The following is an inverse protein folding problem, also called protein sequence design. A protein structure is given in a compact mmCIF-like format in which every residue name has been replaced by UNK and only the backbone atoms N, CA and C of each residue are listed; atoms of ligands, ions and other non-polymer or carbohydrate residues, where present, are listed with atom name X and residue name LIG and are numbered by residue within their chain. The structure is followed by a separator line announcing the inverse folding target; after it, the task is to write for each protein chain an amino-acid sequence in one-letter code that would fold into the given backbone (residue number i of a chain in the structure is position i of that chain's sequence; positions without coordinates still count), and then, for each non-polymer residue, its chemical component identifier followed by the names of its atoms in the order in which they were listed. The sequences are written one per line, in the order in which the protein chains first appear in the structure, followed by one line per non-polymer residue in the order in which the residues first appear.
data_IF_004825284529
#
_entry.id   IF_004825284529
#
_cell.length_a   1.000
_cell.length_b   1.000
_cell.length_c   1.000
_cell.angle_alpha   90.00
_cell.angle_beta   90.00
_cell.angle_gamma   90.00
#
_symmetry.space_group_name_H-M   'P 1'
#
loop_
_entity.id
_entity.type
_entity.pdbx_description
1 polymer ?
#
# COMPACT_ATOMS: atom_id res chain seq x y z
N UNK A 1 10.10 23.68 13.35
CA UNK A 1 9.03 24.24 12.69
C UNK A 1 8.49 22.98 11.61
N UNK A 2 8.23 21.86 11.50
CA UNK A 2 8.04 20.98 10.36
C UNK A 2 6.59 21.57 9.67
N UNK A 3 5.99 22.16 10.86
CA UNK A 3 4.33 22.21 10.88
C UNK A 3 4.61 23.10 9.44
N UNK A 4 5.25 24.13 8.69
CA UNK A 4 4.44 25.28 7.88
C UNK A 4 4.53 24.15 6.17
N UNK A 5 5.56 23.70 6.11
CA UNK A 5 5.91 22.67 4.97
C UNK A 5 5.06 21.76 4.61
N UNK A 6 4.35 21.14 5.75
CA UNK A 6 3.24 19.84 5.56
C UNK A 6 1.93 20.43 5.07
N UNK A 7 1.30 21.33 5.83
CA UNK A 7 0.39 22.16 5.54
C UNK A 7 0.02 22.62 4.40
N UNK A 8 0.83 23.04 3.76
CA UNK A 8 0.73 23.74 2.31
C UNK A 8 0.55 22.25 1.09
N UNK A 9 1.37 21.94 0.74
CA UNK A 9 1.70 20.94 -0.22
C UNK A 9 1.06 19.55 0.07
N UNK A 10 1.07 18.68 1.50
CA UNK A 10 0.09 17.43 2.05
C UNK A 10 -1.18 17.82 2.16
N UNK A 11 -0.98 18.37 3.54
CA UNK A 11 -2.45 17.91 3.74
C UNK A 11 -3.34 19.47 3.04
N UNK A 12 -4.58 19.08 2.50
CA UNK A 12 -5.31 20.11 2.01
C UNK A 12 -6.14 20.28 2.99
N UNK A 13 -7.15 21.61 3.04
CA UNK A 13 -8.19 22.11 4.01
C UNK A 13 -9.56 21.06 4.09
N UNK A 14 -9.78 20.37 2.73
CA UNK A 14 -11.02 19.62 1.93
C UNK A 14 -10.63 18.19 2.11
N UNK A 15 -9.85 18.20 2.22
CA UNK A 15 -9.54 16.42 2.18
C UNK A 15 -8.71 15.62 3.26
N UNK A 16 -8.73 14.55 3.38
CA UNK A 16 -7.92 13.44 4.14
C UNK A 16 -6.74 12.84 3.42
N UNK A 17 -5.83 13.15 4.21
CA UNK A 17 -4.90 12.38 4.07
C UNK A 17 -4.74 11.05 4.52
N UNK A 18 -4.31 9.58 4.42
CA UNK A 18 -4.03 8.62 5.39
C UNK A 18 -2.46 7.91 4.58
N UNK A 19 -2.38 6.95 5.52
CA UNK A 19 -1.44 6.06 5.08
C UNK A 19 -0.43 5.97 4.16
N UNK A 20 1.01 6.17 4.84
CA UNK A 20 2.10 7.16 3.95
C UNK A 20 3.64 5.95 3.78
N UNK A 21 4.27 5.96 2.71
CA UNK A 21 5.22 5.42 2.56
C UNK A 21 6.33 6.46 2.14
N UNK A 22 7.68 6.03 2.52
CA UNK A 22 8.87 6.51 1.68
C UNK A 22 9.39 5.59 0.73
N UNK A 23 10.06 6.01 -0.44
CA UNK A 23 11.17 5.15 -1.10
C UNK A 23 12.24 5.21 -0.08
N UNK A 24 13.12 4.25 -0.71
CA UNK A 24 13.97 3.85 0.32
C UNK A 24 15.22 4.89 0.47
N UNK A 25 15.13 6.04 -0.31
CA UNK A 25 16.63 7.11 -0.05
C UNK A 25 15.25 7.82 0.99
N UNK A 26 14.67 8.11 1.37
CA UNK A 26 13.63 9.01 2.24
C UNK A 26 13.42 10.30 1.14
N UNK A 27 13.37 10.26 0.21
CA UNK A 27 12.94 11.40 -0.69
C UNK A 27 12.18 12.06 -1.44
N UNK A 28 11.37 10.99 -1.22
CA UNK A 28 10.07 11.03 -1.99
C UNK A 28 8.88 10.32 -0.79
N UNK A 29 8.13 10.88 -0.90
CA UNK A 29 6.86 10.23 -0.13
C UNK A 29 5.36 9.66 -0.56
N UNK A 30 5.47 9.00 -0.52
CA UNK A 30 4.08 8.43 -1.22
C UNK A 30 2.73 8.48 -0.14
N UNK A 31 1.53 8.56 -0.55
CA UNK A 31 0.18 8.87 0.53
C UNK A 31 -0.99 8.51 -0.19
N UNK A 32 -1.84 8.18 0.58
CA UNK A 32 -3.79 8.21 -0.27
C UNK A 32 -3.71 9.80 0.50
N UNK A 33 -4.48 10.43 -0.86
CA UNK A 33 -5.42 11.12 -0.32
C UNK A 33 -6.81 10.98 -1.26
N UNK A 34 -7.76 11.40 -0.32
CA UNK A 34 -9.39 11.84 -0.75
C UNK A 34 -9.56 12.57 -1.91
N UNK A 35 -10.21 12.36 -3.17
CA UNK A 35 -10.59 13.50 -4.25
C UNK A 35 -11.77 13.62 -4.22
N UNK A 36 -12.43 15.24 -3.91
CA UNK A 36 -13.49 15.58 -3.97
C UNK A 36 -13.54 16.60 -5.42
N UNK A 37 -14.55 15.88 -6.05
CA UNK A 37 -15.09 16.89 -7.00
C UNK A 37 -16.29 17.61 -6.95
N UNK A 38 -16.22 19.04 -7.08
CA UNK A 38 -17.56 19.82 -6.98
C UNK A 38 -18.67 19.62 -4.96
N UNK A 39 -17.62 19.17 -4.41
CA UNK A 39 -18.10 19.16 -2.78
C UNK A 39 -18.68 17.38 -3.09
N UNK A 40 -18.13 16.59 -3.91
CA UNK A 40 -18.95 15.07 -4.22
C UNK A 40 -17.55 14.00 -3.90
N UNK A 41 -17.43 13.49 -3.07
CA UNK A 41 -16.29 12.25 -2.98
C UNK A 41 -15.98 11.34 -4.15
N UNK A 42 -15.07 10.98 -4.59
CA UNK A 42 -14.86 10.83 -5.82
C UNK A 42 -13.56 9.57 -5.95
N UNK A 43 -13.76 9.40 -4.20
CA UNK A 43 -12.24 7.67 -4.15
C UNK A 43 -11.14 8.56 -3.80
N UNK A 44 -10.24 7.69 -2.98
CA UNK A 44 -8.92 8.22 -2.43
C UNK A 44 -7.81 7.44 -3.52
N UNK A 45 -6.88 8.38 -4.12
CA UNK A 45 -5.71 7.94 -4.97
C UNK A 45 -4.68 7.96 -4.42
N UNK A 46 -3.31 7.27 -4.53
CA UNK A 46 -1.92 7.23 -4.19
C UNK A 46 -1.56 8.90 -5.29
N UNK A 47 -0.63 9.72 -3.97
CA UNK A 47 0.10 11.01 -4.30
C UNK A 47 1.33 10.46 -3.97
N UNK A 48 1.78 11.35 -4.79
CA UNK A 48 3.92 11.22 -4.40
C UNK A 48 4.09 12.69 -4.00
N UNK A 49 4.89 12.84 -3.17
CA UNK A 49 5.66 14.16 -3.45
C UNK A 49 7.18 14.36 -2.75
N UNK A 50 8.29 14.99 -3.62
CA UNK A 50 9.19 14.66 -2.94
C UNK A 50 9.51 15.90 -2.52
N UNK A 51 10.70 15.26 -1.17
CA UNK A 51 11.49 15.80 -0.21
C UNK A 51 12.57 16.82 -0.81
N UNK A 52 12.13 18.04 -0.14
CA UNK A 52 13.55 19.08 -0.24
C UNK A 52 14.04 19.60 0.60
N UNK A 53 14.70 20.92 0.59
CA UNK A 53 15.60 21.25 2.07
C UNK A 53 14.54 21.85 2.78
N UNK A 54 13.32 22.70 2.02
CA UNK A 54 12.28 23.66 2.79
C UNK A 54 11.16 22.40 3.18
N UNK A 55 11.24 21.66 2.85
CA UNK A 55 9.89 20.23 3.32
C UNK A 55 9.65 19.39 2.13
N UNK A 56 8.00 19.60 2.09
CA UNK A 56 7.87 18.62 0.90
C UNK A 56 7.41 19.39 -0.40
N UNK A 57 7.77 19.18 -1.52
CA UNK A 57 7.24 19.86 -2.63
C UNK A 57 5.87 19.90 -2.65
N UNK A 58 5.76 19.88 -3.87
CA UNK A 58 3.94 19.59 -4.76
C UNK A 58 3.73 18.28 -5.15
N UNK A 59 2.55 17.65 -4.48
CA UNK A 59 2.19 16.52 -4.41
C UNK A 59 1.44 16.36 -5.81
N UNK A 60 1.82 15.03 -6.29
CA UNK A 60 1.48 14.52 -7.68
C UNK A 60 0.54 13.15 -7.53
N UNK A 61 -0.43 13.39 -8.20
CA UNK A 61 -1.33 12.23 -8.17
C UNK A 61 -0.72 11.27 -9.22
N UNK A 62 -0.29 9.53 -8.64
CA UNK A 62 0.49 8.89 -9.51
C UNK A 62 -0.26 8.16 -10.04
N UNK A 63 -0.23 8.47 -11.95
CA UNK A 63 -0.94 7.36 -12.74
C UNK A 63 -0.96 6.13 -12.76
N UNK A 64 -2.21 5.59 -11.68
CA UNK A 64 -2.64 3.87 -11.79
C UNK A 64 -3.69 3.66 -12.91
N UNK A 65 -3.45 2.72 -13.62
CA UNK A 65 -4.57 2.82 -14.98
C UNK A 65 -5.99 2.17 -13.91
N UNK A 66 -6.51 2.32 -13.44
CA UNK A 66 -7.46 1.97 -12.45
C UNK A 66 -8.67 2.76 -12.71
N UNK A 67 -10.38 2.02 -12.40
CA UNK A 67 -11.28 3.38 -12.43
C UNK A 67 -10.95 4.25 -11.42
N UNK A 68 -11.87 5.37 -11.75
CA UNK A 68 -11.80 6.71 -11.57
C UNK A 68 -12.50 6.21 -10.02
N UNK A 69 -13.64 5.52 -10.06
CA UNK A 69 -14.50 5.51 -9.06
C UNK A 69 -13.77 4.75 -7.51
N UNK A 70 -12.72 3.67 -8.36
CA UNK A 70 -12.67 2.63 -7.15
C UNK A 70 -11.29 3.77 -6.27
N UNK A 71 -11.72 2.92 -4.91
CA UNK A 71 -10.60 3.52 -3.32
C UNK A 71 -9.38 2.85 -3.93
N UNK A 72 -8.36 3.52 -3.89
CA UNK A 72 -7.07 2.96 -3.55
C UNK A 72 -6.35 3.77 -2.42
N UNK A 73 -6.01 2.79 -1.77
CA UNK A 73 -5.53 3.31 -0.23
C UNK A 73 -3.81 2.38 0.05
N UNK A 74 -3.13 2.82 1.39
CA UNK A 74 -2.05 2.14 1.41
C UNK A 74 -1.20 1.31 0.71
N UNK A 75 -0.48 3.00 0.39
CA UNK A 75 0.77 2.38 -0.93
C UNK A 75 2.08 2.31 0.14
N UNK A 76 3.02 0.83 -0.79
CA UNK A 76 4.21 -0.05 -0.17
C UNK A 76 5.10 0.39 -1.23
N UNK A 77 6.11 0.65 -1.23
CA UNK A 77 7.13 0.62 -2.44
C UNK A 77 8.23 -0.48 -2.10
N UNK A 78 8.48 -1.26 -3.11
CA UNK A 78 9.67 -2.11 -3.41
C UNK A 78 11.05 -1.67 -3.45
N UNK A 79 11.51 -2.17 -2.81
CA UNK A 79 13.05 -1.56 -2.36
C UNK A 79 14.00 -0.80 -3.72
N UNK A 80 13.74 -1.20 -4.73
CA UNK A 80 14.05 -0.75 -6.01
C UNK A 80 12.95 0.16 -6.81
N UNK A 81 12.43 0.84 -5.76
CA UNK A 81 11.23 1.62 -6.71
C UNK A 81 10.27 1.62 -7.43
N UNK A 82 9.79 -0.01 -7.94
CA UNK A 82 9.29 -0.39 -9.30
C UNK A 82 8.06 -1.22 -8.99
N UNK A 83 7.87 -1.77 -8.05
CA UNK A 83 6.98 -1.97 -7.50
C UNK A 83 6.86 -1.35 -6.13
N UNK A 84 4.79 -0.43 -6.79
CA UNK A 84 4.17 -0.46 -5.57
C UNK A 84 3.03 -1.84 -5.38
N UNK A 85 2.74 -1.62 -4.06
CA UNK A 85 1.49 -2.19 -3.26
C UNK A 85 0.62 -1.54 -3.01
N UNK A 86 -0.80 -1.83 -3.09
CA UNK A 86 -1.54 -0.74 -2.65
C UNK A 86 -2.57 -1.91 -2.54
N UNK A 87 -3.76 -1.03 -1.39
CA UNK A 87 -5.19 -2.14 -1.45
C UNK A 87 -6.32 -1.11 -2.37
N UNK A 88 -6.72 -1.59 -2.83
CA UNK A 88 -8.41 -1.04 -3.56
C UNK A 88 -9.45 -2.74 -3.52
N UNK A 89 -10.34 -1.87 -3.73
CA UNK A 89 -12.08 -2.70 -3.97
C UNK A 89 -12.20 -3.03 -5.48
N UNK A 90 -11.45 -3.73 -6.22
CA UNK A 90 -11.70 -3.95 -7.47
C UNK A 90 -12.59 -4.93 -8.17
N UNK A 91 -13.54 -4.78 -8.78
CA UNK A 91 -14.45 -5.74 -9.44
C UNK A 91 -14.04 -7.20 -9.64
N UNK A 92 -14.49 -8.24 -9.72
CA UNK A 92 -13.61 -9.35 -9.63
C UNK A 92 -12.47 -10.00 -8.65
N UNK A 93 -12.37 -9.15 -7.48
CA UNK A 93 -11.59 -9.47 -6.67
C UNK A 93 -11.79 -10.81 -5.96
N UNK A 94 -11.26 -11.16 -4.81
CA UNK A 94 -11.22 -12.04 -4.04
C UNK A 94 -12.48 -11.53 -3.01
N UNK A 95 -12.40 -10.31 -2.33
CA UNK A 95 -13.07 -9.85 -1.29
C UNK A 95 -13.65 -8.68 -1.42
N UNK A 96 -13.57 -7.83 -0.40
CA UNK A 96 -14.09 -6.38 0.08
C UNK A 96 -12.85 -5.42 -0.89
N UNK A 97 -11.49 -5.24 -0.06
CA UNK A 97 -10.12 -4.41 -0.28
C UNK A 97 -9.55 -5.70 -0.26
N UNK A 98 -8.59 -5.71 -1.29
CA UNK A 98 -7.62 -6.55 -1.95
C UNK A 98 -6.28 -5.84 -1.80
N UNK A 99 -5.04 -7.07 -1.60
CA UNK A 99 -3.61 -6.34 -1.94
C UNK A 99 -3.79 -6.44 -3.84
N UNK A 100 -3.36 -5.52 -4.30
CA UNK A 100 -2.47 -5.71 -5.43
C UNK A 100 -1.51 -5.21 -5.68
N UNK A 101 -0.67 -5.00 -6.85
CA UNK A 101 0.55 -4.63 -6.94
C UNK A 101 0.55 -3.99 -8.19
N UNK A 102 1.57 -3.19 -9.11
CA UNK A 102 1.58 -1.97 -10.34
C UNK A 102 3.85 -2.04 -10.06
N UNK A 103 3.54 -2.36 -11.68
CA UNK A 103 4.95 -1.67 -11.83
C UNK A 103 5.10 -0.94 -12.80
N UNK A 104 6.30 0.22 -12.36
CA UNK A 104 6.43 1.39 -13.07
C UNK A 104 6.97 0.83 -14.02
N UNK A 105 6.74 1.43 -15.28
CA UNK A 105 7.31 1.49 -16.61
C UNK A 105 8.39 2.96 -16.81
N UNK A 106 9.78 2.97 -16.80
CA UNK A 106 10.61 3.95 -17.05
C UNK A 106 10.40 4.43 -18.23
N UNK A 107 9.68 3.80 -19.29
CA UNK A 107 9.82 4.05 -21.05
C UNK A 107 8.91 5.01 -20.70
N UNK A 108 7.73 4.59 -20.44
CA UNK A 108 6.47 5.65 -20.09
C UNK A 108 6.35 6.13 -19.07
N UNK A 109 6.58 6.20 -18.22
CA UNK A 109 6.97 6.96 -17.09
C UNK A 109 5.45 6.80 -16.69
N UNK A 110 5.05 5.91 -16.54
CA UNK A 110 3.73 5.44 -15.39
C UNK A 110 4.09 4.11 -14.74
N UNK A 111 2.87 3.82 -14.28
CA UNK A 111 2.30 2.32 -13.76
C UNK A 111 1.50 1.63 -14.70
N UNK A 112 2.25 0.41 -14.66
CA UNK A 112 1.23 -0.43 -15.31
C UNK A 112 -0.24 -0.60 -14.70
N UNK A 113 -1.07 -1.85 -15.56
CA UNK A 113 -1.86 -2.36 -14.77
C UNK A 113 -1.71 -2.88 -13.40
N UNK A 114 -2.76 -2.18 -12.40
CA UNK A 114 -2.59 -3.76 -11.31
C UNK A 114 -2.88 -5.00 -11.55
N UNK A 115 -2.25 -5.51 -10.86
CA UNK A 115 -1.85 -7.00 -10.50
C UNK A 115 -2.30 -7.84 -9.50
N UNK A 116 -3.40 -7.94 -8.82
CA UNK A 116 -3.92 -8.90 -7.63
C UNK A 116 -2.90 -9.83 -7.43
N UNK A 117 -2.55 -9.91 -6.15
CA UNK A 117 -1.79 -11.00 -5.73
C UNK A 117 -2.53 -12.16 -5.09
N UNK A 118 -3.73 -12.32 -4.99
CA UNK A 118 -3.88 -13.81 -5.45
C UNK A 118 -4.47 -14.27 -4.08
N UNK A 119 -4.92 -15.63 -3.78
CA UNK A 119 -5.37 -16.26 -2.76
C UNK A 119 -4.30 -16.56 -1.68
N UNK A 120 -2.93 -16.87 -1.80
CA UNK A 120 -2.08 -16.63 -1.11
C UNK A 120 -2.12 -15.56 -0.10
N UNK A 121 -2.68 -14.03 -0.81
CA UNK A 121 -2.37 -12.96 0.25
C UNK A 121 -4.13 -12.39 0.07
N UNK A 122 -4.85 -12.55 -0.72
CA UNK A 122 -5.65 -11.56 -0.30
C UNK A 122 -7.13 -13.25 -0.12
N UNK A 123 -8.36 -12.47 0.56
CA UNK A 123 -9.49 -13.54 1.17
C UNK A 123 -10.57 -13.04 0.81
N UNK A 124 -11.57 -13.61 1.42
CA UNK A 124 -13.46 -13.17 0.90
C UNK A 124 -13.24 -11.96 1.74
N UNK A 125 -12.62 -11.34 2.91
CA UNK A 125 -12.02 -9.78 3.69
C UNK A 125 -11.66 -8.85 3.53
N UNK A 126 -10.84 -7.73 3.76
CA UNK A 126 -10.42 -7.21 3.39
C UNK A 126 -9.13 -7.38 4.50
N UNK A 127 -8.09 -6.62 3.26
CA UNK A 127 -6.65 -6.77 3.09
C UNK A 127 -6.55 -5.33 3.55
N UNK A 128 -5.53 -4.94 3.64
CA UNK A 128 -4.77 -3.51 3.93
C UNK A 128 -3.41 -3.83 5.04
N UNK A 129 -3.32 -1.91 4.81
CA UNK A 129 -2.03 -1.61 5.51
C UNK A 129 -0.34 -2.56 4.70
N UNK A 130 -0.50 -2.90 3.67
CA UNK A 130 0.61 -3.66 2.87
C UNK A 130 1.72 -3.05 3.17
N UNK A 131 2.82 -3.47 3.91
CA UNK A 131 4.14 -2.94 4.36
C UNK A 131 5.31 -3.83 3.38
N UNK A 132 6.08 -3.71 2.33
CA UNK A 132 7.28 -4.16 1.68
C UNK A 132 8.26 -4.18 2.72
N UNK A 133 8.92 -5.03 3.22
CA UNK A 133 9.79 -5.09 3.82
C UNK A 133 11.17 -5.42 2.82
N UNK A 134 12.39 -4.44 2.39
CA UNK A 134 12.91 -4.76 1.19
C UNK A 134 14.07 -5.62 1.61
N UNK A 135 14.41 -5.28 2.91
CA UNK A 135 15.88 -6.46 3.75
C UNK A 135 15.53 -8.16 3.79
N UNK A 136 13.87 -8.55 3.53
CA UNK A 136 13.68 -9.99 4.13
C UNK A 136 12.64 -10.04 2.48
N UNK A 137 12.16 -9.11 1.72
CA UNK A 137 11.63 -9.57 0.82
C UNK A 137 10.18 -9.85 0.99
N UNK A 138 10.08 -9.96 2.51
CA UNK A 138 8.42 -10.26 2.81
C UNK A 138 7.57 -9.44 2.34
N UNK A 139 5.94 -9.53 2.15
CA UNK A 139 4.89 -8.52 2.47
C UNK A 139 4.38 -8.82 3.58
N UNK A 140 3.89 -7.90 4.36
CA UNK A 140 3.33 -7.67 5.78
C UNK A 140 1.98 -6.97 5.34
N UNK A 141 1.37 -7.39 6.03
CA UNK A 141 -0.12 -6.57 6.05
C UNK A 141 -1.67 -7.13 6.85
N UNK A 142 -2.43 -6.42 6.64
CA UNK A 142 -3.49 -6.99 8.20
C UNK A 142 -4.90 -7.31 7.40
N UNK A 143 -5.64 -8.19 7.60
CA UNK A 143 -6.64 -8.73 6.72
C UNK A 143 -7.64 -8.99 8.17
N UNK A 144 -8.68 -8.87 7.81
CA UNK A 144 -10.83 -9.66 8.84
C UNK A 144 -11.26 -10.50 8.54
N UNK A 145 -10.64 -11.47 6.92
CA UNK A 145 -10.88 -12.78 6.30
C UNK A 145 -10.61 -13.71 6.02
N UNK A 146 -9.36 -13.91 6.96
CA UNK A 146 -8.62 -15.28 7.61
C UNK A 146 -8.65 -15.36 9.08
N UNK A 147 -8.34 -17.18 9.23
CA UNK A 147 -8.46 -16.87 10.64
C UNK A 147 -7.47 -16.46 11.64
N UNK A 148 -8.15 -15.61 12.43
CA UNK A 148 -7.02 -14.48 12.89
C UNK A 148 -7.30 -15.07 14.74
N UNK A 149 -6.77 -13.55 15.39
CA UNK A 149 -7.37 -13.59 16.85
C UNK A 149 -8.61 -12.43 17.21
N UNK A 150 -8.32 -11.35 16.64
CA UNK A 150 -9.62 -10.21 16.56
C UNK A 150 -9.81 -9.85 15.46
N UNK A 151 -10.21 -8.58 15.16
CA UNK A 151 -11.04 -8.76 13.48
C UNK A 151 -10.21 -8.61 12.79
N UNK A 152 -8.93 -6.94 13.02
CA UNK A 152 -8.07 -7.11 12.08
C UNK A 152 -6.56 -7.84 12.56
N UNK A 153 -6.00 -8.51 11.75
CA UNK A 153 -4.72 -9.42 12.21
C UNK A 153 -3.53 -8.79 11.32
N UNK A 154 -2.54 -9.37 11.59
CA UNK A 154 -1.24 -9.00 10.93
C UNK A 154 -0.70 -10.00 10.46
N UNK A 155 -0.70 -10.48 8.56
CA UNK A 155 0.39 -11.70 8.37
C UNK A 155 1.62 -11.19 8.15
N UNK A 156 1.73 -12.53 7.69
CA UNK A 156 3.52 -11.97 6.87
C UNK A 156 3.25 -13.18 5.87
N UNK A 157 3.78 -12.42 4.97
CA UNK A 157 4.18 -13.53 3.59
C UNK A 157 5.72 -13.28 2.64
N UNK A 158 6.03 -14.72 2.74
CA UNK A 158 7.16 -14.79 2.67
C UNK A 158 6.97 -14.76 0.69
N UNK A 159 8.27 -13.73 0.14
CA UNK A 159 8.66 -14.01 -1.03
C UNK A 159 8.93 -15.16 -1.77
N UNK A 160 8.44 -15.66 -2.98
CA UNK A 160 8.52 -16.97 -3.19
C UNK A 160 9.67 -16.65 -4.74
N UNK A 161 10.87 -17.40 -3.90
CA UNK A 161 12.25 -17.03 -4.35
C UNK A 161 12.11 -18.67 -5.57
N UNK A 162 11.81 -19.60 -5.88
CA UNK A 162 11.80 -20.21 -6.62
C UNK A 162 12.43 -19.89 -8.18
N UNK A 163 13.58 -20.38 -8.23
CA UNK A 163 14.42 -20.02 -9.59
C UNK A 163 14.04 -20.59 -10.58
N UNK A 164 13.15 -21.87 -10.83
CA UNK A 164 12.92 -22.40 -11.51
C UNK A 164 11.61 -22.16 -12.51
N UNK A 165 11.03 -21.07 -12.13
CA UNK A 165 9.90 -20.21 -12.83
C UNK A 165 8.38 -21.21 -12.43
N UNK A 166 8.60 -21.71 -11.61
CA UNK A 166 7.58 -22.63 -11.20
C UNK A 166 6.69 -22.15 -10.72
N UNK A 167 6.80 -21.32 -9.85
CA UNK A 167 6.01 -20.29 -8.95
C UNK A 167 4.69 -19.79 -9.15
N UNK A 168 3.38 -20.31 -9.09
CA UNK A 168 2.14 -19.51 -9.22
C UNK A 168 2.02 -18.34 -8.93
N UNK A 169 2.47 -17.93 -7.98
CA UNK A 169 2.56 -16.73 -6.67
C UNK A 169 3.64 -15.80 -6.86
N UNK A 170 3.54 -14.47 -6.67
CA UNK A 170 4.71 -14.12 -6.03
C UNK A 170 5.58 -13.99 -4.22
N UNK A 171 4.28 -14.58 -3.65
CA UNK A 171 4.67 -14.70 -2.03
C UNK A 171 3.49 -16.06 -2.06
N UNK A 172 4.50 -17.14 -0.91
CA UNK A 172 3.89 -17.51 -0.05
C UNK A 172 2.38 -17.79 0.42
N UNK A 173 1.45 -18.43 0.93
CA UNK A 173 0.69 -18.12 1.43
C UNK A 173 0.99 -17.55 2.41
N UNK A 174 -0.14 -16.67 3.11
CA UNK A 174 0.57 -15.43 4.39
C UNK A 174 -0.08 -16.43 5.45
N UNK A 175 1.11 -16.07 6.77
CA UNK A 175 1.24 -16.74 7.85
C UNK A 175 0.66 -15.28 8.95
N UNK A 176 -0.50 -16.11 10.33
CA UNK A 176 -0.70 -14.83 11.14
C UNK A 176 0.34 -14.89 11.95
N UNK A 177 0.55 -13.73 12.61
CA UNK A 177 2.30 -13.30 13.30
C UNK A 177 1.69 -13.77 14.72
N UNK A 178 0.66 -14.18 15.22
CA UNK A 178 0.52 -14.73 16.35
C UNK A 178 0.37 -13.57 17.53
N UNK A 179 0.16 -13.83 18.43
CA UNK A 179 0.45 -13.46 20.24
C UNK A 179 2.09 -13.35 20.28
N UNK A 180 3.07 -11.90 20.91
CA UNK A 180 2.04 -11.20 21.27
C UNK A 180 1.78 -9.77 20.22
N UNK A 181 2.10 -10.34 19.01
CA UNK A 181 1.84 -8.93 17.45
C UNK A 181 0.38 -8.93 17.32
N UNK A 182 -0.19 -10.30 17.56
CA UNK A 182 -1.97 -9.87 17.26
C UNK A 182 -1.99 -10.25 18.89
N UNK A 183 -3.72 -10.09 18.94
CA UNK A 183 -4.65 -9.73 20.10
C UNK A 183 -5.71 -9.81 19.64
N UNK A 184 -6.85 -9.86 20.52
CA UNK A 184 -8.41 -9.83 20.17
C UNK A 184 -8.79 -8.94 20.19
N UNK A 185 -8.40 -8.03 19.71
CA UNK A 185 -8.40 -6.56 18.93
C UNK A 185 -8.25 -6.01 17.40
N UNK A 186 -8.20 -5.30 16.79
CA UNK A 186 -7.36 -4.64 15.99
C UNK A 186 -6.75 -4.42 15.77
N UNK A 187 -5.45 -5.24 15.38
CA UNK A 187 -4.06 -4.99 14.77
C UNK A 187 -3.86 -4.67 13.61
N UNK A 188 -2.78 -3.42 13.16
CA UNK A 188 -2.84 -3.24 11.79
C UNK A 188 -1.99 -2.11 11.90
N UNK A 189 -1.40 -2.22 10.54
CA UNK A 189 0.63 -1.62 10.01
C UNK A 189 1.31 -1.84 11.50
N UNK A 190 2.57 -2.09 10.48
CA UNK A 190 3.87 -2.21 11.14
C UNK A 190 4.84 -1.79 10.28
N UNK A 191 6.10 -1.74 11.14
CA UNK A 191 6.75 -0.69 11.05
C UNK A 191 8.70 -1.20 11.53
N UNK A 192 9.62 -1.56 10.66
CA UNK A 192 10.73 -2.22 11.02
C UNK A 192 11.70 -0.66 11.19
N UNK A 193 12.14 -1.35 12.11
CA UNK A 193 13.51 -0.19 11.97
C UNK A 193 14.30 -0.32 11.03
N UNK A 194 15.23 1.01 10.77
CA UNK A 194 16.15 0.57 9.85
C UNK A 194 17.64 0.90 10.79
N UNK A 195 18.43 -0.89 10.67
CA UNK A 195 19.09 -1.15 11.72
C UNK A 195 20.47 -1.10 10.72
#
# INVERSE_FOLDING_TARGET
NLDGGLRESINLKNSDEGVLTFNQRGSRMFFTRAVFEKNKYQGRRIYSAPLKNSGFGPAVMENIPIDTLVDVHGPSLSADEKTLFFSAEIEGGFGGSDIYMTRYDRRKKSWGEPENLGENINSAGNEGFAHFNPKTQNLYFSSDGRVGMGGLDIYKAEHNLSSDGSATSMFNVAENLQFPINTSYDDFGIVFESV
#
